data_IF_373412971698
#
_entry.id   IF_373412971698
#
_cell.length_a   1.000
_cell.length_b   1.000
_cell.length_c   1.000
_cell.angle_alpha   90.00
_cell.angle_beta   90.00
_cell.angle_gamma   90.00
#
_symmetry.space_group_name_H-M   'P 1'
#
loop_
_entity.id
_entity.type
_entity.pdbx_description
1 polymer ?
#
# COMPACT_ATOMS: atom_id res chain seq x y z
N UNK A 1 37.35 -12.37 38.31
CA UNK A 1 36.08 -12.57 38.32
C UNK A 1 36.38 -11.11 36.67
N UNK A 2 37.02 -10.68 36.96
CA UNK A 2 37.55 -9.01 35.67
C UNK A 2 37.25 -9.89 33.61
N UNK A 3 37.85 -11.10 34.06
CA UNK A 3 38.21 -12.04 32.65
C UNK A 3 36.46 -12.82 32.60
N UNK A 4 36.04 -13.13 33.31
CA UNK A 4 34.35 -13.58 32.72
C UNK A 4 33.30 -12.15 32.37
N UNK A 5 33.88 -11.22 32.82
CA UNK A 5 33.12 -10.06 32.80
C UNK A 5 33.39 -9.25 31.25
N UNK A 6 34.93 -9.47 30.53
CA UNK A 6 34.93 -8.94 29.50
C UNK A 6 34.57 -10.25 28.71
N UNK A 7 34.38 -11.25 28.93
CA UNK A 7 34.27 -12.40 27.62
C UNK A 7 32.27 -11.87 27.52
N UNK A 8 31.64 -11.78 28.83
CA UNK A 8 30.24 -11.34 28.59
C UNK A 8 29.85 -10.08 27.89
N UNK A 9 30.81 -9.16 27.93
CA UNK A 9 30.69 -7.75 27.18
C UNK A 9 31.13 -7.80 25.91
N UNK A 10 31.78 -8.39 25.45
CA UNK A 10 32.49 -8.84 24.06
C UNK A 10 31.26 -9.76 22.86
N UNK A 11 30.49 -10.72 24.14
CA UNK A 11 29.52 -11.62 23.49
C UNK A 11 28.32 -10.82 23.19
N UNK A 12 28.09 -9.58 24.61
CA UNK A 12 26.72 -8.53 24.07
C UNK A 12 27.01 -7.70 22.68
N UNK A 13 28.14 -7.26 22.52
CA UNK A 13 28.65 -6.56 21.68
C UNK A 13 28.25 -7.26 20.38
N UNK A 14 29.05 -8.61 20.42
CA UNK A 14 28.96 -9.27 19.00
C UNK A 14 27.53 -9.62 18.46
N UNK A 15 26.03 -9.95 19.85
CA UNK A 15 25.12 -9.95 19.38
C UNK A 15 24.23 -8.92 19.30
N UNK A 16 24.52 -7.51 19.60
CA UNK A 16 24.05 -6.34 19.20
C UNK A 16 24.14 -5.98 17.63
N UNK A 17 26.00 -6.14 17.61
CA UNK A 17 26.14 -5.86 16.11
C UNK A 17 25.68 -6.95 14.86
N UNK A 18 25.21 -8.47 15.07
CA UNK A 18 24.81 -8.95 14.32
C UNK A 18 23.52 -8.90 14.30
N UNK A 19 22.66 -8.02 15.28
CA UNK A 19 21.38 -7.94 15.31
C UNK A 19 21.02 -6.64 14.51
N UNK A 20 21.56 -5.76 14.53
CA UNK A 20 21.83 -4.91 13.58
C UNK A 20 22.20 -5.14 11.64
N UNK A 21 22.95 -6.25 11.75
CA UNK A 21 23.37 -6.68 10.38
C UNK A 21 22.46 -7.69 9.71
N UNK A 22 21.68 -8.16 10.60
CA UNK A 22 20.11 -9.07 10.28
C UNK A 22 19.03 -8.18 10.30
N UNK A 23 19.04 -7.41 11.14
CA UNK A 23 17.96 -7.00 10.99
C UNK A 23 17.17 -6.15 9.32
N UNK A 24 17.66 -6.12 8.26
CA UNK A 24 16.96 -5.82 7.31
C UNK A 24 16.91 -6.57 6.70
N UNK A 25 17.58 -7.71 6.73
CA UNK A 25 17.07 -9.26 6.27
C UNK A 25 15.33 -9.27 6.60
N UNK A 26 15.57 -9.54 7.97
CA UNK A 26 14.17 -10.16 8.68
C UNK A 26 13.33 -8.94 8.44
N UNK A 27 13.57 -7.75 8.39
CA UNK A 27 12.16 -6.65 7.97
C UNK A 27 11.64 -6.72 6.44
N UNK A 28 13.14 -7.30 5.76
CA UNK A 28 12.55 -7.25 4.50
C UNK A 28 11.88 -8.59 4.20
N UNK A 29 12.15 -9.90 5.44
CA UNK A 29 10.90 -10.81 4.99
C UNK A 29 9.44 -10.32 5.71
N UNK A 30 9.65 -9.66 6.82
CA UNK A 30 8.05 -9.48 7.20
C UNK A 30 7.72 -8.50 6.19
N UNK A 31 8.06 -7.58 5.67
CA UNK A 31 7.33 -7.18 4.82
C UNK A 31 6.63 -7.32 3.52
N UNK A 32 7.61 -8.36 3.09
CA UNK A 32 7.04 -9.53 2.36
C UNK A 32 6.26 -10.27 2.51
N UNK A 33 5.86 -10.90 3.70
CA UNK A 33 4.65 -12.18 4.11
C UNK A 33 3.77 -11.10 4.37
N UNK A 34 3.82 -9.86 4.99
CA UNK A 34 2.62 -9.18 5.04
C UNK A 34 1.97 -8.49 3.97
N UNK A 35 2.57 -8.04 2.27
CA UNK A 35 2.81 -7.72 1.55
C UNK A 35 1.34 -9.21 1.01
N UNK A 36 2.16 -10.43 0.50
CA UNK A 36 1.57 -11.10 0.18
C UNK A 36 0.27 -11.36 0.90
N UNK A 37 0.26 -11.44 1.97
CA UNK A 37 -1.12 -11.66 2.65
C UNK A 37 -2.29 -10.80 2.09
N UNK A 38 -2.05 -9.39 2.00
CA UNK A 38 -2.87 -8.26 2.28
C UNK A 38 -3.11 -8.85 0.27
N UNK A 39 -2.19 -8.87 -0.59
CA UNK A 39 -2.40 -9.59 -1.93
C UNK A 39 -3.56 -10.38 -2.31
N UNK A 40 -3.02 -11.72 -1.17
CA UNK A 40 -4.27 -12.79 -1.24
C UNK A 40 -5.10 -12.50 -0.47
N UNK A 41 -5.59 -12.10 0.43
CA UNK A 41 -6.73 -11.45 0.59
C UNK A 41 -7.60 -11.03 -0.14
N UNK A 42 -7.28 -9.69 -0.92
CA UNK A 42 -7.78 -9.18 -1.64
C UNK A 42 -8.19 -9.65 -3.14
N UNK A 43 -7.55 -10.86 -4.07
CA UNK A 43 -7.54 -11.63 -4.92
C UNK A 43 -8.82 -12.33 -4.01
N UNK A 44 -9.07 -13.06 -3.63
CA UNK A 44 -9.52 -14.03 -2.59
C UNK A 44 -11.19 -13.23 -2.63
N UNK A 45 -10.82 -12.28 -2.03
CA UNK A 45 -12.43 -11.48 -1.75
C UNK A 45 -12.83 -11.00 -3.60
N UNK A 46 -12.14 -10.43 -4.10
CA UNK A 46 -12.20 -9.84 -5.32
C UNK A 46 -12.99 -11.55 -5.99
N UNK A 47 -12.05 -12.70 -6.32
CA UNK A 47 -12.02 -13.97 -6.59
C UNK A 47 -13.82 -14.64 -6.32
N UNK A 48 -14.03 -13.93 -5.00
CA UNK A 48 -15.58 -14.72 -4.21
C UNK A 48 -16.77 -13.73 -5.11
N UNK A 49 -15.98 -12.44 -4.95
CA UNK A 49 -17.31 -11.90 -5.05
C UNK A 49 -17.51 -11.49 -6.88
N UNK A 50 -16.76 -12.24 -7.53
CA UNK A 50 -16.56 -12.46 -9.29
C UNK A 50 -17.65 -13.62 -9.17
N UNK A 51 -17.44 -14.65 -8.59
CA UNK A 51 -18.02 -15.35 -8.79
C UNK A 51 -19.47 -15.86 -8.23
N UNK A 52 -19.71 -14.80 -6.87
CA UNK A 52 -21.26 -14.47 -6.97
C UNK A 52 -22.17 -13.74 -7.95
N UNK A 53 -21.14 -12.95 -8.83
CA UNK A 53 -21.72 -11.78 -9.69
C UNK A 53 -22.06 -10.57 -9.12
N UNK A 54 -21.13 -10.29 -7.80
CA UNK A 54 -21.69 -9.43 -6.91
C UNK A 54 -21.04 -7.95 -7.55
N UNK A 55 -19.81 -7.66 -8.75
CA UNK A 55 -18.87 -7.02 -9.66
C UNK A 55 -19.73 -6.47 -10.33
N UNK A 56 -19.85 -5.22 -10.61
CA UNK A 56 -20.64 -4.52 -11.72
C UNK A 56 -19.39 -3.29 -11.98
N UNK A 57 -18.52 -4.38 -13.00
CA UNK A 57 -16.99 -3.94 -13.15
C UNK A 57 -17.47 -1.96 -14.35
N UNK A 58 -18.38 -1.93 -15.09
CA UNK A 58 -19.17 -1.21 -15.81
C UNK A 58 -19.60 -0.04 -15.04
N UNK A 59 -19.94 -0.28 -13.59
CA UNK A 59 -20.37 0.93 -12.93
C UNK A 59 -18.95 1.05 -12.25
N UNK A 60 -18.08 0.45 -11.66
CA UNK A 60 -16.72 0.74 -11.18
C UNK A 60 -15.89 1.45 -12.39
N UNK A 61 -15.82 1.05 -13.43
CA UNK A 61 -15.29 1.60 -14.39
C UNK A 61 -15.46 3.11 -14.33
N UNK A 62 -17.15 3.85 -14.41
CA UNK A 62 -17.76 4.49 -14.35
C UNK A 62 -17.42 5.50 -13.56
N UNK A 63 -17.53 4.79 -12.40
CA UNK A 63 -17.03 5.94 -11.01
C UNK A 63 -15.58 6.32 -11.17
N UNK A 64 -14.54 5.36 -11.81
CA UNK A 64 -12.96 6.01 -11.62
C UNK A 64 -13.74 7.14 -13.32
N UNK A 65 -13.70 6.84 -14.13
CA UNK A 65 -14.09 7.89 -15.16
C UNK A 65 -15.09 8.72 -14.69
N UNK A 66 -15.98 8.96 -13.94
CA UNK A 66 -16.25 10.61 -13.65
C UNK A 66 -15.75 11.56 -12.46
N UNK A 67 -14.60 10.34 -11.43
CA UNK A 67 -13.85 11.36 -10.74
C UNK A 67 -12.38 11.66 -11.70
N UNK A 68 -11.95 10.93 -12.54
CA UNK A 68 -11.20 11.55 -13.39
C UNK A 68 -11.67 13.25 -14.31
N UNK A 69 -12.44 12.18 -15.13
CA UNK A 69 -13.28 13.71 -15.43
C UNK A 69 -13.43 14.97 -14.67
N UNK A 70 -13.82 14.61 -13.63
CA UNK A 70 -14.14 16.21 -12.52
C UNK A 70 -12.85 16.51 -11.78
N UNK A 71 -11.53 15.75 -12.01
CA UNK A 71 -10.33 16.29 -11.87
C UNK A 71 -9.85 17.73 -12.57
N UNK A 72 -10.46 17.27 -14.35
CA UNK A 72 -10.07 17.92 -15.51
C UNK A 72 -10.21 19.49 -15.68
N UNK A 73 -11.00 20.14 -14.75
CA UNK A 73 -11.17 21.59 -14.37
C UNK A 73 -10.30 22.03 -13.24
N UNK A 74 -9.74 20.91 -12.73
CA UNK A 74 -8.59 21.42 -11.15
C UNK A 74 -7.35 21.49 -11.27
N UNK A 75 -6.98 20.91 -12.55
CA UNK A 75 -5.45 20.77 -12.61
C UNK A 75 -4.78 21.72 -11.84
N UNK A 76 -4.05 21.89 -10.56
CA UNK A 76 -3.73 22.85 -9.93
C UNK A 76 -1.94 22.15 -10.34
N UNK A 77 -0.84 23.33 -10.08
CA UNK A 77 0.36 23.16 -10.66
C UNK A 77 0.92 22.47 -9.28
N UNK A 78 0.19 21.83 -8.33
CA UNK A 78 0.96 21.30 -7.08
C UNK A 78 -0.42 20.23 -6.18
N UNK A 79 -0.41 19.48 -7.11
CA UNK A 79 -1.23 18.36 -6.31
C UNK A 79 -1.29 18.02 -4.44
N UNK A 80 0.06 18.38 -4.13
CA UNK A 80 0.44 18.23 -2.67
C UNK A 80 -0.34 19.38 -1.69
N UNK A 81 -0.58 20.79 -2.44
CA UNK A 81 -1.13 21.65 -1.92
C UNK A 81 -3.20 20.92 -2.27
N UNK A 82 -2.90 20.49 -2.95
CA UNK A 82 -4.90 20.00 -3.19
C UNK A 82 -4.79 19.29 -2.28
N UNK A 83 -3.99 17.99 -1.58
CA UNK A 83 -3.99 17.30 -0.90
C UNK A 83 -3.91 17.56 0.54
N UNK A 84 -3.38 19.13 0.77
CA UNK A 84 -3.36 19.62 1.70
C UNK A 84 -4.26 20.83 2.26
N UNK A 85 -5.29 20.85 1.60
CA UNK A 85 -6.99 21.52 1.41
C UNK A 85 -7.93 20.78 1.83
N UNK A 86 -8.04 19.77 1.20
CA UNK A 86 -8.78 19.30 1.26
C UNK A 86 -9.45 18.42 3.10
N UNK A 87 -9.69 19.06 3.65
CA UNK A 87 -9.81 18.00 5.48
C UNK A 87 -11.06 17.32 5.02
N UNK A 88 -11.26 17.05 3.98
CA UNK A 88 -12.23 15.73 3.97
C UNK A 88 -12.07 14.93 3.15
N UNK A 89 -11.71 13.44 3.30
CA UNK A 89 -11.97 13.01 2.08
C UNK A 89 -12.99 13.07 1.09
N UNK A 90 -12.43 12.77 -0.30
CA UNK A 90 -13.14 12.95 -1.59
C UNK A 90 -13.75 11.75 -1.22
N UNK A 91 -15.62 11.27 -0.70
CA UNK A 91 -16.01 10.00 -0.60
C UNK A 91 -16.27 9.30 -2.36
N UNK A 92 -16.29 9.90 -2.98
CA UNK A 92 -16.51 9.86 -4.29
C UNK A 92 -15.08 9.14 -5.08
N UNK A 93 -13.68 9.83 -4.50
CA UNK A 93 -12.34 9.12 -4.31
C UNK A 93 -12.80 7.60 -4.09
N UNK A 94 -13.16 7.43 -2.53
CA UNK A 94 -12.65 6.45 -2.06
C UNK A 94 -13.41 5.35 -2.28
N UNK A 95 -14.88 5.83 -2.84
CA UNK A 95 -15.53 4.81 -3.61
C UNK A 95 -15.35 4.23 -4.76
N UNK A 96 -14.65 4.65 -5.57
CA UNK A 96 -13.85 4.46 -7.28
C UNK A 96 -13.31 3.33 -6.97
N UNK A 97 -13.01 2.27 -7.32
CA UNK A 97 -12.31 0.95 -7.53
C UNK A 97 -11.77 0.07 -6.23
N UNK A 98 -12.87 0.65 -5.05
CA UNK A 98 -13.16 -0.18 -3.82
C UNK A 98 -13.74 -1.17 -4.01
N UNK A 99 -13.32 -2.19 -4.66
CA UNK A 99 -14.25 -3.58 -4.78
C UNK A 99 -14.43 -4.80 -3.81
N UNK A 100 -13.29 -4.75 -3.24
CA UNK A 100 -12.93 -5.78 -1.80
C UNK A 100 -13.33 -4.84 -0.51
N UNK A 101 -13.86 -3.76 -0.41
CA UNK A 101 -14.25 -2.67 0.37
C UNK A 101 -12.98 -2.05 1.63
N UNK A 102 -11.91 -2.49 1.25
CA UNK A 102 -10.82 -2.43 2.16
C UNK A 102 -9.71 -1.31 1.77
N UNK A 103 -10.22 -0.54 0.89
CA UNK A 103 -9.55 0.73 0.07
C UNK A 103 -8.69 -0.05 -0.77
N UNK A 104 -8.14 -1.06 -0.74
CA UNK A 104 -7.54 -1.74 -2.28
C UNK A 104 -8.22 -1.34 -3.02
N UNK A 105 -7.09 -0.48 -4.19
CA UNK A 105 -7.51 -0.23 -5.60
C UNK A 105 -6.69 -0.93 -6.50
N UNK A 106 -6.00 -2.38 -6.42
CA UNK A 106 -5.33 -2.76 -7.33
C UNK A 106 -3.93 -3.33 -7.12
N UNK A 107 -3.31 -4.01 -7.78
CA UNK A 107 -2.11 -4.37 -7.63
C UNK A 107 -1.25 -4.35 -8.69
N UNK A 108 -0.03 -3.18 -8.37
CA UNK A 108 1.38 -3.24 -9.43
C UNK A 108 1.84 -4.52 -9.33
N UNK A 109 2.39 -4.87 -10.44
CA UNK A 109 2.90 -6.12 -11.00
C UNK A 109 3.79 -6.08 -11.38
N UNK A 110 6.06 -5.90 -10.87
CA UNK A 110 6.55 -5.52 -11.70
C UNK A 110 7.24 -6.59 -12.31
N UNK A 111 7.28 -7.80 -13.05
CA UNK A 111 7.69 -9.10 -13.19
C UNK A 111 9.36 -9.00 -13.18
N UNK A 112 10.04 -8.01 -13.87
CA UNK A 112 11.20 -7.75 -14.56
C UNK A 112 12.06 -8.12 -13.43
N UNK A 113 11.88 -7.25 -11.56
CA UNK A 113 12.42 -7.37 -10.49
C UNK A 113 11.53 -8.36 -9.96
N UNK A 114 10.77 -9.07 -9.90
CA UNK A 114 9.88 -9.77 -8.67
C UNK A 114 9.35 -8.58 -7.96
N UNK A 115 8.71 -8.05 -8.19
CA UNK A 115 8.29 -7.22 -7.20
C UNK A 115 6.44 -7.28 -7.05
N UNK A 116 5.46 -7.36 -6.58
CA UNK A 116 3.99 -7.23 -6.69
C UNK A 116 3.91 -6.75 -5.29
N UNK A 117 3.06 -5.31 -5.53
CA UNK A 117 2.50 -4.40 -4.49
C UNK A 117 1.54 -4.04 -4.38
N UNK A 118 0.49 -4.27 -3.36
CA UNK A 118 -0.87 -3.28 -2.93
C UNK A 118 -0.69 -2.30 -3.38
N UNK A 119 -2.41 -1.35 -4.06
CA UNK A 119 -1.97 0.36 -4.20
C UNK A 119 -3.32 -0.04 -3.34
N UNK A 120 -3.25 0.92 -2.73
CA UNK A 120 -4.43 1.30 -1.55
C UNK A 120 -4.78 3.27 -2.09
N UNK A 121 -6.23 3.80 -1.70
CA UNK A 121 -6.19 4.96 -1.59
C UNK A 121 -6.00 5.51 -0.82
N UNK A 122 -5.57 6.92 -1.32
CA UNK A 122 -4.21 7.96 -0.20
C UNK A 122 -3.01 7.27 -0.09
N UNK A 123 -2.05 8.14 0.63
CA UNK A 123 -0.72 8.19 0.84
C UNK A 123 -0.32 8.49 2.30
N UNK A 124 -1.60 8.15 2.97
CA UNK A 124 -1.19 8.08 4.31
C UNK A 124 0.20 7.00 5.30
N UNK A 125 0.78 7.54 5.91
CA UNK A 125 1.97 6.99 6.72
C UNK A 125 2.32 5.67 6.81
N UNK A 126 0.64 4.96 7.32
CA UNK A 126 0.26 3.94 7.58
C UNK A 126 0.39 2.85 6.10
N UNK A 127 -0.23 3.42 5.62
CA UNK A 127 -0.37 2.85 3.93
C UNK A 127 0.99 2.71 3.33
N UNK A 128 2.02 4.12 3.47
CA UNK A 128 3.17 4.02 2.38
C UNK A 128 4.24 2.82 3.29
N UNK A 129 4.08 2.50 4.63
CA UNK A 129 4.68 1.89 5.20
C UNK A 129 4.78 0.21 4.91
N UNK A 130 3.13 -0.27 3.97
CA UNK A 130 3.14 -1.71 3.75
C UNK A 130 2.59 -1.78 2.19
N UNK A 131 2.50 -0.73 1.24
CA UNK A 131 1.90 -0.51 0.05
C UNK A 131 2.29 0.33 -0.66
N UNK A 132 1.75 0.55 -1.94
CA UNK A 132 1.85 1.85 -2.69
C UNK A 132 0.55 2.04 -2.20
N UNK A 133 0.74 4.12 -2.22
CA UNK A 133 -0.32 4.85 -1.91
C UNK A 133 -0.79 5.45 -3.45
N UNK A 134 -2.03 5.33 -4.00
CA UNK A 134 -2.62 6.53 -4.62
C UNK A 134 -2.58 8.21 -4.13
N UNK A 135 -2.19 8.57 -5.17
CA UNK A 135 -2.06 10.31 -4.16
C UNK A 135 -3.73 10.91 -4.89
N UNK A 136 -4.61 11.28 -3.75
CA UNK A 136 -5.85 12.04 -4.15
C UNK A 136 -5.48 13.06 -5.05
N UNK A 137 -6.39 13.47 -5.79
CA UNK A 137 -6.28 14.45 -6.64
C UNK A 137 -5.95 14.24 -8.13
N UNK A 138 -4.93 13.03 -8.09
CA UNK A 138 -4.60 12.63 -9.32
C UNK A 138 -5.72 11.85 -9.91
N UNK A 139 -5.28 10.99 -11.10
CA UNK A 139 -6.30 10.24 -11.78
C UNK A 139 -5.97 8.76 -11.43
N UNK A 140 -7.18 8.14 -11.14
CA UNK A 140 -7.22 6.55 -11.25
C UNK A 140 -6.57 5.87 -12.04
N UNK A 141 -6.46 4.95 -12.24
CA UNK A 141 -5.45 4.24 -13.19
C UNK A 141 -6.67 3.36 -13.53
N UNK A 142 -7.41 3.69 -14.93
CA UNK A 142 -8.05 2.71 -16.07
C UNK A 142 -7.73 3.29 -17.41
#
# INVERSE_FOLDING_TARGET
>A
MKRKANKLIIGIIFLAGLSLLLYPFVANQWNNYRQKQLISSYEQTVSEKDAAHEIDYDAELQKAEAYNEALLPSILPDSFAVAAASDKEDQSYMDALNIAGDEMIGIVEIPKIDIKLPIYHTTDEDVLKQAAGHLEGSSLPI
#
